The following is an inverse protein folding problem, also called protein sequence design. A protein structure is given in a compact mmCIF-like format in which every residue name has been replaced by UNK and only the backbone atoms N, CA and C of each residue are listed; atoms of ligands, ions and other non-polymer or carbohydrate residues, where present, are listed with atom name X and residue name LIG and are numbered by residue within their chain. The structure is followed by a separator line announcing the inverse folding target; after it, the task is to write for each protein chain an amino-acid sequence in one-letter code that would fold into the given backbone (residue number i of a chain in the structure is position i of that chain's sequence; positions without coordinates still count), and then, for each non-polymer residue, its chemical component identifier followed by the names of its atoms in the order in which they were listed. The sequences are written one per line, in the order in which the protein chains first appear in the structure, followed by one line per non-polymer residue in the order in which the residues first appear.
data_IF_669527811464
#
_entry.id   IF_669527811464
#
_cell.length_a   1.000
_cell.length_b   1.000
_cell.length_c   1.000
_cell.angle_alpha   90.00
_cell.angle_beta   90.00
_cell.angle_gamma   90.00
#
_symmetry.space_group_name_H-M   'P 1'
#
loop_
_entity.id
_entity.type
_entity.pdbx_description
1 polymer ?
#
# COMPACT_ATOMS: atom_id res chain seq x y z
N UNK A 1 -18.19 45.17 -8.76
CA UNK A 1 -18.48 44.15 -8.08
C UNK A 1 -18.43 42.90 -8.50
N UNK A 2 -17.42 42.44 -8.44
CA UNK A 2 -16.70 40.95 -9.32
C UNK A 2 -15.41 40.61 -8.10
N UNK A 3 -15.63 40.07 -7.15
CA UNK A 3 -14.64 39.57 -6.31
C UNK A 3 -15.39 38.72 -4.91
N UNK A 4 -14.59 37.70 -5.07
CA UNK A 4 -15.55 37.06 -4.31
C UNK A 4 -16.28 35.54 -5.14
N UNK A 5 -15.24 35.24 -5.23
CA UNK A 5 -15.68 33.71 -6.22
C UNK A 5 -14.34 32.42 -6.05
N UNK A 6 -13.42 32.80 -5.62
CA UNK A 6 -11.92 31.94 -6.21
C UNK A 6 -11.36 31.21 -5.15
N UNK A 7 -11.90 32.05 -3.49
CA UNK A 7 -11.14 31.13 -2.15
C UNK A 7 -12.15 29.83 -2.10
N UNK A 8 -12.95 29.93 -2.23
CA UNK A 8 -13.43 28.68 -1.71
C UNK A 8 -13.47 27.37 -2.46
N UNK A 9 -12.50 27.21 -4.10
CA UNK A 9 -12.74 25.94 -4.81
C UNK A 9 -11.23 25.74 -4.56
N UNK A 10 -10.51 26.50 -4.46
CA UNK A 10 -8.75 26.08 -3.90
C UNK A 10 -8.72 25.88 -2.63
N UNK A 11 -9.06 26.08 -1.68
CA UNK A 11 -9.74 24.81 -0.72
C UNK A 11 -9.91 23.69 -0.51
N UNK A 12 -11.15 23.85 -1.02
CA UNK A 12 -11.28 22.10 -1.38
C UNK A 12 -10.57 21.14 -2.31
N UNK A 13 -9.97 21.76 -3.49
CA UNK A 13 -9.31 21.19 -4.13
C UNK A 13 -7.73 20.67 -2.93
N UNK A 14 -7.13 21.52 -2.06
CA UNK A 14 -6.48 21.19 -1.13
C UNK A 14 -6.95 20.63 -0.33
N UNK A 15 -7.64 20.24 0.32
CA UNK A 15 -8.24 19.35 1.34
C UNK A 15 -8.55 17.85 0.47
N UNK A 16 -8.90 17.77 -0.90
CA UNK A 16 -9.07 16.53 -1.47
C UNK A 16 -7.65 15.38 -1.92
N UNK A 17 -6.72 16.99 -2.24
CA UNK A 17 -5.38 16.09 -2.44
C UNK A 17 -4.59 15.63 -0.51
N UNK A 18 -4.79 16.67 0.37
CA UNK A 18 -4.49 15.98 1.50
C UNK A 18 -5.10 14.67 1.73
N UNK A 19 -6.24 14.75 1.64
CA UNK A 19 -6.81 13.83 1.76
C UNK A 19 -6.07 12.29 0.89
N UNK A 20 -6.28 12.12 -0.04
CA UNK A 20 -5.42 11.49 -0.90
C UNK A 20 -3.79 10.66 -0.52
N UNK A 21 -3.31 11.59 -0.22
CA UNK A 21 -1.60 11.42 0.81
C UNK A 21 -2.30 10.83 2.14
N UNK A 22 -3.06 11.07 2.68
CA UNK A 22 -3.34 10.03 4.38
C UNK A 22 -3.40 9.06 4.24
N UNK A 23 -4.62 8.33 3.21
CA UNK A 23 -4.97 7.04 3.12
C UNK A 23 -3.83 6.70 2.38
N UNK A 24 -3.19 7.03 2.08
CA UNK A 24 -1.78 6.19 0.73
C UNK A 24 -0.73 6.06 2.12
N UNK A 25 -0.33 7.14 2.68
CA UNK A 25 0.46 7.04 3.49
C UNK A 25 0.12 5.86 4.75
N UNK A 26 -1.22 6.11 5.52
CA UNK A 26 -1.71 4.88 6.51
C UNK A 26 -1.80 3.64 5.45
N UNK A 27 -1.92 2.90 4.55
CA UNK A 27 -1.99 2.14 3.55
C UNK A 27 -0.75 1.67 3.21
N UNK A 28 0.53 2.56 3.52
CA UNK A 28 1.98 1.99 3.31
C UNK A 28 2.51 1.58 4.82
N UNK A 29 1.82 3.14 5.89
CA UNK A 29 2.43 1.52 7.21
C UNK A 29 2.18 0.43 7.90
N UNK A 30 0.54 0.43 7.45
CA UNK A 30 0.03 -0.74 7.87
C UNK A 30 0.42 -2.03 7.20
N UNK A 31 0.84 -1.81 5.81
CA UNK A 31 1.40 -2.98 4.92
C UNK A 31 2.83 -3.26 5.44
N UNK A 32 3.53 -1.99 5.99
CA UNK A 32 4.84 -2.32 6.57
C UNK A 32 4.87 -3.07 7.96
N UNK A 33 4.04 -2.66 8.73
CA UNK A 33 3.75 -3.31 10.37
C UNK A 33 3.47 -4.66 9.84
N UNK A 34 2.55 -5.00 8.76
CA UNK A 34 2.16 -6.89 8.55
C UNK A 34 3.42 -6.88 7.68
N UNK A 35 4.30 -6.16 7.27
CA UNK A 35 5.51 -7.24 6.82
C UNK A 35 6.44 -7.90 7.70
N UNK A 36 6.34 -7.39 8.82
CA UNK A 36 7.44 -7.38 9.82
C UNK A 36 7.13 -9.04 10.69
N UNK A 37 6.01 -9.22 10.85
CA UNK A 37 5.59 -10.54 11.42
C UNK A 37 5.47 -11.86 10.01
N UNK A 38 5.26 -11.28 8.87
CA UNK A 38 5.52 -12.52 7.92
C UNK A 38 7.07 -12.55 7.73
N UNK A 39 8.03 -11.74 7.86
CA UNK A 39 9.34 -11.85 7.56
C UNK A 39 9.89 -12.52 8.93
N UNK A 40 9.28 -12.70 9.72
CA UNK A 40 9.77 -13.14 11.21
C UNK A 40 9.77 -15.06 10.35
N UNK A 41 8.25 -15.23 9.96
CA UNK A 41 7.90 -16.61 9.56
C UNK A 41 8.69 -17.00 8.23
N UNK A 42 9.69 -15.91 7.46
CA UNK A 42 10.67 -16.58 6.58
C UNK A 42 11.52 -17.04 6.25
N UNK A 43 11.63 -18.17 6.19
CA UNK A 43 12.41 -19.28 5.41
C UNK A 43 14.54 -18.54 5.69
N UNK A 44 14.18 -17.30 4.61
CA UNK A 44 15.46 -16.21 3.92
C UNK A 44 15.96 -15.78 5.98
N UNK A 45 14.94 -15.10 5.96
CA UNK A 45 14.87 -14.53 7.38
C UNK A 45 15.22 -15.48 9.05
N UNK A 46 14.40 -16.96 8.61
CA UNK A 46 15.30 -17.64 9.77
C UNK A 46 16.88 -18.17 9.64
N UNK A 47 17.04 -18.26 8.39
CA UNK A 47 18.29 -19.28 8.02
C UNK A 47 19.11 -18.06 8.87
N UNK A 48 19.28 -16.30 8.49
CA UNK A 48 20.06 -15.58 8.57
C UNK A 48 20.06 -15.58 10.28
N UNK A 49 18.52 -15.98 11.18
CA UNK A 49 19.39 -15.73 12.60
C UNK A 49 19.40 -17.05 13.45
N UNK A 50 19.25 -18.11 12.49
CA UNK A 50 20.02 -19.44 12.52
C UNK A 50 19.04 -20.00 13.98
N UNK A 51 17.57 -20.00 13.78
CA UNK A 51 16.46 -20.36 14.03
C UNK A 51 15.42 -21.18 12.90
N UNK A 52 15.02 -22.09 13.28
CA UNK A 52 14.11 -23.19 12.24
C UNK A 52 12.79 -23.38 12.90
N UNK A 53 11.96 -22.21 12.69
CA UNK A 53 10.39 -22.79 12.87
C UNK A 53 9.88 -23.46 11.89
N UNK A 54 9.36 -24.60 11.86
CA UNK A 54 9.21 -25.28 10.56
C UNK A 54 7.70 -26.28 11.42
N UNK A 55 6.97 -25.75 10.44
CA UNK A 55 5.11 -26.36 10.97
C UNK A 55 4.64 -26.10 9.63
N UNK A 56 3.96 -27.56 9.37
CA UNK A 56 3.17 -27.92 8.19
C UNK A 56 2.52 -26.32 7.67
N UNK A 57 2.36 -25.75 8.49
CA UNK A 57 0.83 -24.85 7.62
C UNK A 57 1.70 -23.53 7.46
N UNK A 58 2.93 -23.60 7.34
CA UNK A 58 3.57 -21.75 7.07
C UNK A 58 3.75 -21.62 6.29
N UNK A 59 3.20 -22.06 5.02
CA UNK A 59 3.49 -22.23 3.37
C UNK A 59 2.24 -21.00 3.34
N UNK A 60 0.86 -22.38 3.57
CA UNK A 60 -0.36 -21.82 4.07
C UNK A 60 -0.39 -20.48 4.47
N UNK A 61 0.27 -19.77 5.69
CA UNK A 61 -0.05 -18.76 5.98
C UNK A 61 0.47 -17.34 5.55
N UNK A 62 2.23 -18.14 5.33
CA UNK A 62 2.79 -17.11 4.79
C UNK A 62 2.00 -16.36 3.10
N UNK A 63 1.55 -17.30 2.79
CA UNK A 63 0.92 -16.94 1.41
C UNK A 63 -0.12 -16.21 1.29
N UNK A 64 -0.88 -16.27 2.81
CA UNK A 64 -2.57 -16.03 2.74
C UNK A 64 -2.13 -14.27 3.32
N UNK A 65 -1.01 -14.20 4.22
CA UNK A 65 -0.33 -13.11 4.48
C UNK A 65 0.17 -12.23 3.35
N UNK A 66 1.29 -12.77 2.69
CA UNK A 66 1.79 -11.86 1.39
C UNK A 66 0.10 -11.04 0.58
N UNK A 67 -0.86 -12.06 -0.05
CA UNK A 67 -1.70 -11.96 -0.46
C UNK A 67 -2.27 -10.99 0.15
N UNK A 68 -2.86 -10.92 1.31
CA UNK A 68 -3.43 -9.69 2.36
C UNK A 68 -2.73 -8.63 1.89
N UNK A 69 -1.11 -8.38 2.16
CA UNK A 69 -0.15 -7.15 1.99
C UNK A 69 -0.66 -6.71 0.72
N UNK A 70 -0.07 -7.92 -0.57
CA UNK A 70 -0.28 -7.20 -2.13
C UNK A 70 -1.28 -6.84 -2.34
N UNK A 71 -2.47 -7.15 -2.12
CA UNK A 71 -3.87 -6.98 -2.18
C UNK A 71 -3.84 -5.14 -1.69
N UNK A 72 -3.50 -5.17 -0.50
CA UNK A 72 -3.87 -4.03 0.20
C UNK A 72 -2.97 -3.06 0.50
N UNK A 73 -1.84 -3.33 0.62
CA UNK A 73 -0.39 -2.45 0.22
C UNK A 73 -0.41 -1.79 -1.20
N UNK A 74 -0.15 -3.04 -2.25
CA UNK A 74 -0.33 -2.89 -3.79
C UNK A 74 -1.10 -2.32 -4.67
N UNK A 75 -2.31 -2.04 -3.42
CA UNK A 75 -4.26 -1.40 -3.96
C UNK A 75 -3.63 -0.02 -4.73
N UNK A 76 -3.71 1.03 -4.18
CA UNK A 76 -3.01 1.87 -4.43
C UNK A 76 -2.07 2.47 -6.16
N UNK A 77 -1.26 1.03 -6.13
CA UNK A 77 -0.07 0.99 -7.44
C UNK A 77 -1.24 0.45 -8.40
N UNK A 78 -1.74 -0.35 -7.61
CA UNK A 78 -2.79 -1.44 -9.23
C UNK A 78 -3.56 -0.73 -9.53
N UNK A 79 -4.36 -0.19 -8.76
CA UNK A 79 -5.18 1.26 -9.25
C UNK A 79 -4.73 2.41 -10.47
N UNK A 80 -3.29 2.74 -10.00
CA UNK A 80 -2.70 3.89 -10.18
C UNK A 80 -2.32 3.36 -11.98
N UNK A 81 -1.39 1.99 -12.00
CA UNK A 81 -1.06 1.08 -12.76
C UNK A 81 -2.33 1.25 -14.26
N UNK A 82 -3.63 0.54 -13.13
CA UNK A 82 -4.88 0.43 -14.15
C UNK A 82 -5.35 1.63 -15.20
N UNK A 83 -5.41 2.96 -14.35
CA UNK A 83 -5.91 4.38 -14.75
C UNK A 83 -4.95 4.53 -15.81
N UNK A 84 -3.33 4.35 -15.57
CA UNK A 84 -2.25 4.70 -16.47
C UNK A 84 -2.73 3.58 -18.26
N UNK A 85 -2.86 2.38 -17.76
CA UNK A 85 -3.44 1.48 -18.57
C UNK A 85 -4.39 1.77 -19.92
N UNK A 86 -5.48 2.33 -19.22
CA UNK A 86 -6.91 2.69 -19.39
C UNK A 86 -6.56 3.99 -20.53
N UNK A 87 -5.51 4.70 -20.02
CA UNK A 87 -5.27 6.18 -20.72
C UNK A 87 -4.44 5.80 -21.46
N UNK A 88 -4.16 4.72 -21.99
CA UNK A 88 -2.64 4.62 -22.56
C UNK A 88 -1.60 5.08 -22.63
N UNK A 89 -1.30 5.78 -21.49
CA UNK A 89 -0.12 6.38 -21.55
C UNK A 89 1.17 6.02 -19.98
N UNK A 90 1.45 4.59 -20.42
CA UNK A 90 2.20 3.59 -19.01
C UNK A 90 2.52 4.70 -18.82
N UNK A 91 3.43 5.07 -17.50
CA UNK A 91 4.59 5.92 -16.82
C UNK A 91 4.45 7.14 -17.43
N UNK A 92 3.31 7.71 -17.37
CA UNK A 92 2.88 9.35 -17.35
C UNK A 92 2.43 9.79 -16.56
#
# INVERSE_FOLDING_TARGET
MKEKKGDGEEMGKQEHRKKMMHDFKIRFYVSLVLTVPILIFSPTIQSIFGISFQFPGIRIISFIMSSIIFFYGGYPFLNGLYQELKDKQPGM
#
